data_IF_049017708807
#
_entry.id   IF_049017708807
#
_cell.length_a   1.000
_cell.length_b   1.000
_cell.length_c   1.000
_cell.angle_alpha   90.00
_cell.angle_beta   90.00
_cell.angle_gamma   90.00
#
_symmetry.space_group_name_H-M   'P 1'
#
loop_
_entity.id
_entity.type
_entity.pdbx_description
1 polymer ?
#
# COMPACT_ATOMS: atom_id res chain seq x y z
N UNK A 1 17.99 -14.32 11.40
CA UNK A 1 18.26 -14.81 10.15
C UNK A 1 17.38 -15.89 10.26
N UNK A 2 15.69 -15.25 9.29
CA UNK A 2 14.49 -15.75 9.86
C UNK A 2 13.95 -16.27 8.42
N UNK A 3 13.84 -17.83 8.70
CA UNK A 3 13.07 -18.95 7.58
C UNK A 3 12.45 -18.83 6.46
N UNK A 4 13.43 -17.79 5.48
CA UNK A 4 12.68 -17.97 4.28
C UNK A 4 13.83 -18.49 3.25
N UNK A 5 13.95 -19.93 3.91
CA UNK A 5 15.16 -20.66 3.15
C UNK A 5 14.73 -20.38 1.70
N UNK A 6 15.90 -20.01 0.92
CA UNK A 6 15.55 -19.84 -1.04
C UNK A 6 14.57 -18.35 -0.97
N UNK A 7 14.69 -16.70 -0.01
CA UNK A 7 14.27 -15.82 -1.19
C UNK A 7 15.65 -15.31 -2.25
N UNK A 8 15.31 -15.15 -3.20
CA UNK A 8 16.07 -15.01 -4.56
C UNK A 8 16.38 -13.83 -4.37
N UNK A 9 17.49 -13.50 -4.05
CA UNK A 9 18.07 -12.16 -4.04
C UNK A 9 17.94 -11.06 -4.55
N UNK A 10 17.45 -9.76 -4.62
CA UNK A 10 17.30 -8.38 -5.76
C UNK A 10 18.09 -7.98 -6.32
N UNK A 11 18.30 -7.75 -7.42
CA UNK A 11 19.30 -7.95 -8.26
C UNK A 11 18.55 -6.36 -9.10
N UNK A 12 18.86 -4.88 -8.95
CA UNK A 12 18.38 -4.29 -9.52
C UNK A 12 18.69 -4.53 -11.55
N UNK A 13 17.56 -4.07 -12.27
CA UNK A 13 17.97 -4.42 -13.78
C UNK A 13 18.71 -3.89 -14.39
N UNK A 14 19.58 -4.41 -15.12
CA UNK A 14 20.30 -3.85 -15.84
C UNK A 14 20.27 -2.33 -16.16
N UNK A 15 21.30 -1.18 -16.08
CA UNK A 15 21.14 0.16 -16.23
C UNK A 15 19.46 0.62 -15.10
N UNK A 16 18.63 -0.10 -14.98
CA UNK A 16 17.89 0.46 -13.69
C UNK A 16 19.04 0.47 -12.05
N UNK A 17 19.79 0.86 -11.99
CA UNK A 17 20.81 0.61 -10.50
C UNK A 17 20.72 1.60 -9.77
N UNK A 18 19.78 2.75 -10.59
CA UNK A 18 19.77 4.42 -9.69
C UNK A 18 18.33 4.31 -8.75
N UNK A 19 18.53 5.10 -8.03
CA UNK A 19 17.26 4.52 -6.73
C UNK A 19 15.80 5.70 -7.64
N UNK A 20 15.88 6.41 -7.98
CA UNK A 20 15.43 7.12 -8.35
C UNK A 20 14.68 6.47 -9.90
N UNK A 21 15.22 6.45 -10.76
CA UNK A 21 15.01 5.32 -12.11
C UNK A 21 14.34 4.03 -11.44
N UNK A 22 14.68 3.36 -10.08
CA UNK A 22 13.56 2.19 -9.95
C UNK A 22 12.09 2.82 -9.40
N UNK A 23 12.45 4.10 -8.66
CA UNK A 23 11.19 4.95 -8.10
C UNK A 23 10.29 5.45 -9.17
N UNK A 24 10.92 5.98 -10.28
CA UNK A 24 9.99 6.75 -11.25
C UNK A 24 9.82 6.18 -13.03
N UNK A 25 10.42 4.80 -13.06
CA UNK A 25 10.50 4.28 -14.29
C UNK A 25 8.79 3.55 -14.41
N UNK A 26 8.42 3.14 -13.79
CA UNK A 26 6.81 2.77 -13.41
C UNK A 26 5.93 3.46 -13.27
N UNK A 27 6.79 5.04 -12.92
CA UNK A 27 5.71 5.93 -12.92
C UNK A 27 5.33 6.60 -14.31
N UNK A 28 6.22 7.21 -15.23
CA UNK A 28 6.44 7.05 -16.11
C UNK A 28 6.61 6.46 -17.13
N UNK A 29 6.49 5.11 -16.92
CA UNK A 29 6.37 3.93 -18.13
C UNK A 29 5.02 2.76 -17.37
N UNK A 30 3.83 3.40 -16.75
CA UNK A 30 2.87 2.62 -16.33
C UNK A 30 2.23 1.14 -17.22
N UNK A 31 2.63 -0.11 -16.81
CA UNK A 31 1.59 -1.09 -17.79
C UNK A 31 0.15 -0.63 -18.22
N UNK A 32 -0.16 -1.11 -19.10
CA UNK A 32 -1.70 -0.92 -19.98
C UNK A 32 -2.31 -1.25 -18.58
N UNK A 33 -3.34 -1.11 -18.38
CA UNK A 33 -4.25 -1.62 -17.06
C UNK A 33 -5.28 -2.41 -18.20
N UNK A 34 -5.04 -3.84 -18.36
CA UNK A 34 -5.61 -5.12 -18.84
C UNK A 34 -6.71 -5.06 -17.51
N UNK A 35 -6.58 -5.50 -16.36
CA UNK A 35 -7.87 -5.57 -15.06
C UNK A 35 -8.69 -4.84 -15.76
N UNK A 36 -9.42 -4.48 -16.70
CA UNK A 36 -10.84 -3.63 -16.28
C UNK A 36 -10.94 -3.86 -18.02
N UNK A 37 -9.66 -4.79 -18.75
CA UNK A 37 -10.36 -5.09 -20.40
C UNK A 37 -10.44 -6.51 -20.61
N UNK A 38 -9.42 -7.22 -19.87
CA UNK A 38 -9.28 -8.45 -20.32
C UNK A 38 -9.52 -9.31 -19.18
N UNK A 39 -10.28 -8.68 -18.09
CA UNK A 39 -10.44 -9.64 -17.01
C UNK A 39 -11.99 -9.04 -16.43
N UNK A 40 -12.97 -10.06 -15.79
CA UNK A 40 -13.92 -9.40 -15.19
C UNK A 40 -14.02 -8.77 -14.25
N UNK A 41 -14.55 -7.48 -14.00
CA UNK A 41 -14.35 -6.02 -13.71
C UNK A 41 -15.66 -5.88 -13.13
N UNK A 42 -16.01 -5.40 -11.81
CA UNK A 42 -16.89 -4.33 -11.68
C UNK A 42 -16.76 -3.52 -10.41
N UNK A 43 -17.13 -2.07 -10.56
CA UNK A 43 -16.98 -1.00 -9.14
C UNK A 43 -17.83 -0.99 -8.22
N UNK A 44 -17.61 -1.07 -7.14
CA UNK A 44 -17.95 -1.17 -5.99
C UNK A 44 -18.14 0.09 -5.33
N UNK A 45 -18.61 1.29 -5.27
CA UNK A 45 -19.22 2.11 -4.25
C UNK A 45 -19.34 1.60 -2.33
N UNK A 46 -18.81 1.99 -1.54
CA UNK A 46 -18.47 1.42 -0.31
C UNK A 46 -19.02 2.48 0.84
N UNK A 47 -19.72 2.96 1.25
CA UNK A 47 -19.70 3.98 2.13
C UNK A 47 -18.50 4.23 3.50
N UNK A 48 -18.50 4.96 3.82
CA UNK A 48 -17.27 4.90 4.51
C UNK A 48 -18.05 5.15 5.91
N UNK A 49 -17.33 4.65 7.29
CA UNK A 49 -18.07 4.18 8.49
C UNK A 49 -17.96 5.36 9.26
N UNK A 50 -17.54 6.40 8.90
CA UNK A 50 -17.70 7.80 9.58
C UNK A 50 -18.98 8.67 9.65
N UNK A 51 -20.06 8.31 8.75
CA UNK A 51 -21.25 8.64 9.26
C UNK A 51 -20.98 10.70 8.52
N UNK A 52 -19.62 10.62 7.68
CA UNK A 52 -19.74 11.65 6.51
C UNK A 52 -20.04 11.56 5.56
N UNK A 53 -21.16 10.84 5.15
CA UNK A 53 -21.47 10.66 3.73
C UNK A 53 -20.73 10.51 2.52
N UNK A 54 -19.64 10.46 2.86
CA UNK A 54 -18.17 10.06 1.75
C UNK A 54 -18.31 8.42 1.03
N UNK A 55 -17.85 8.38 0.43
CA UNK A 55 -17.78 6.82 -0.43
C UNK A 55 -16.20 6.65 -1.00
N UNK A 56 -16.03 5.34 -0.44
CA UNK A 56 -14.56 4.67 -0.90
C UNK A 56 -15.29 3.82 -2.70
N UNK A 57 -14.19 4.01 -3.35
CA UNK A 57 -14.34 3.20 -4.92
C UNK A 57 -13.72 1.86 -4.57
N UNK A 58 -14.28 0.83 -4.59
CA UNK A 58 -13.70 -0.84 -5.04
C UNK A 58 -13.21 -1.15 -6.40
N UNK A 59 -12.38 -0.92 -7.05
CA UNK A 59 -12.00 -2.11 -8.05
C UNK A 59 -12.27 -3.61 -8.03
N UNK A 60 -13.39 -4.11 -8.22
CA UNK A 60 -13.38 -5.62 -8.05
C UNK A 60 -12.87 -6.52 -9.08
N UNK A 61 -12.21 -7.55 -9.30
CA UNK A 61 -11.95 -8.92 -10.07
C UNK A 61 -12.11 -10.06 -9.62
N UNK A 62 -12.92 -10.50 -9.61
CA UNK A 62 -13.53 -12.31 -9.32
C UNK A 62 -12.15 -13.33 -9.58
N UNK A 63 -12.37 -14.29 -8.79
CA UNK A 63 -11.02 -15.31 -9.86
C UNK A 63 -11.68 -15.74 -10.75
N UNK A 64 -10.33 -15.95 -11.64
CA UNK A 64 -10.23 -16.06 -13.27
C UNK A 64 -11.38 -17.66 -13.46
N UNK A 65 -10.90 -18.13 -12.91
CA UNK A 65 -12.11 -19.65 -12.47
C UNK A 65 -13.55 -19.25 -12.88
N UNK A 66 -14.20 -18.28 -12.01
CA UNK A 66 -15.47 -17.93 -12.23
C UNK A 66 -16.19 -17.68 -13.93
N UNK A 67 -15.28 -17.55 -14.75
CA UNK A 67 -15.87 -16.75 -15.38
C UNK A 67 -14.79 -17.08 -17.22
N UNK A 68 -14.08 -17.30 -16.97
CA UNK A 68 -13.24 -18.26 -17.89
C UNK A 68 -13.12 -20.08 -17.67
N UNK A 69 -12.51 -20.62 -18.48
CA UNK A 69 -12.25 -21.93 -18.67
C UNK A 69 -10.89 -22.30 -18.16
N UNK A 70 -10.38 -21.46 -17.28
CA UNK A 70 -8.90 -21.39 -16.50
C UNK A 70 -8.16 -22.63 -16.13
N UNK A 71 -7.22 -22.83 -16.61
CA UNK A 71 -6.46 -24.17 -15.87
C UNK A 71 -6.23 -23.65 -14.65
N UNK A 72 -5.85 -22.10 -14.20
CA UNK A 72 -6.19 -21.82 -12.78
C UNK A 72 -7.12 -21.82 -11.56
N UNK A 73 -7.27 -22.63 -10.47
CA UNK A 73 -8.64 -22.42 -10.18
C UNK A 73 -8.22 -21.39 -8.81
N UNK A 74 -9.49 -21.15 -8.40
CA UNK A 74 -9.66 -20.29 -6.94
C UNK A 74 -9.14 -20.87 -6.39
N UNK A 75 -7.94 -20.51 -5.41
CA UNK A 75 -7.25 -21.00 -4.14
C UNK A 75 -8.07 -20.51 -2.96
N UNK A 76 -8.83 -19.67 -2.93
CA UNK A 76 -10.01 -19.19 -2.07
C UNK A 76 -10.10 -18.20 -1.24
N UNK A 77 -8.53 -17.39 -1.20
CA UNK A 77 -8.48 -16.22 -0.80
C UNK A 77 -9.00 -14.80 -1.78
N UNK A 78 -8.78 -13.65 -1.38
CA UNK A 78 -8.98 -12.42 -1.65
C UNK A 78 -7.62 -11.63 -1.19
N UNK A 79 -7.06 -10.91 -2.34
CA UNK A 79 -6.13 -9.65 -2.33
C UNK A 79 -6.85 -8.83 -1.98
N UNK A 80 -6.73 -7.81 -1.13
CA UNK A 80 -7.32 -6.55 -1.14
C UNK A 80 -5.97 -5.94 -1.40
N UNK A 81 -5.70 -4.81 -2.63
CA UNK A 81 -4.63 -4.06 -2.83
C UNK A 81 -5.05 -2.48 -1.94
N UNK A 82 -4.00 -2.02 -1.79
CA UNK A 82 -4.23 -0.38 -1.25
C UNK A 82 -3.27 0.38 -2.01
N UNK A 83 -3.05 1.71 -2.89
CA UNK A 83 -2.24 2.38 -3.05
C UNK A 83 -1.56 3.35 -1.71
N UNK A 84 -0.61 3.94 -2.56
CA UNK A 84 0.50 4.49 -1.95
C UNK A 84 -0.19 5.95 -1.82
N UNK A 85 0.42 6.91 -1.39
CA UNK A 85 0.26 8.68 -1.78
C UNK A 85 0.28 8.88 -2.86
N UNK A 86 -0.92 9.77 -3.17
CA UNK A 86 -1.50 10.42 -4.53
C UNK A 86 -1.16 9.25 -5.96
N UNK A 87 -1.38 8.00 -5.24
CA UNK A 87 -1.67 7.01 -5.85
C UNK A 87 -3.55 6.90 -6.66
N UNK A 88 -3.62 5.30 -7.01
CA UNK A 88 -4.92 4.99 -7.19
C UNK A 88 -5.06 3.68 -7.71
N UNK A 89 -5.97 3.10 -7.98
CA UNK A 89 -6.45 1.57 -8.65
C UNK A 89 -5.43 1.33 -9.63
N UNK A 90 -4.92 1.89 -10.06
CA UNK A 90 -4.23 1.87 -12.27
C UNK A 90 -2.91 2.58 -12.07
N UNK A 91 -2.39 2.59 -10.47
CA UNK A 91 -1.00 2.74 -9.90
C UNK A 91 -0.46 1.29 -10.64
N UNK A 92 0.80 1.84 -11.26
CA UNK A 92 1.56 0.11 -12.05
C UNK A 92 1.89 -1.01 -10.91
N UNK A 93 2.14 -0.48 -9.65
CA UNK A 93 2.45 -2.08 -8.96
C UNK A 93 1.10 -2.31 -8.51
N UNK A 94 -0.40 -1.83 -8.50
CA UNK A 94 -1.29 -2.17 -8.10
C UNK A 94 -1.87 -3.35 -9.39
N UNK A 95 -1.61 -2.73 -10.80
CA UNK A 95 -2.18 -3.42 -11.61
C UNK A 95 -1.47 -4.65 -11.75
N UNK A 96 0.04 -4.67 -12.15
CA UNK A 96 1.14 -5.37 -12.02
C UNK A 96 0.61 -6.71 -10.89
N UNK A 97 0.58 -6.42 -9.71
CA UNK A 97 0.56 -7.60 -8.47
C UNK A 97 -0.95 -7.95 -8.40
N UNK A 98 -2.38 -6.97 -9.14
CA UNK A 98 -3.26 -7.67 -9.54
C UNK A 98 -3.54 -8.82 -10.65
N UNK A 99 -2.39 -8.49 -11.50
CA UNK A 99 -2.55 -9.08 -12.96
C UNK A 99 -1.77 -10.85 -12.35
N UNK A 100 -0.95 -10.53 -11.71
CA UNK A 100 -0.15 -11.74 -11.50
C UNK A 100 -1.15 -13.03 -10.31
N UNK A 101 -1.74 -12.01 -9.36
CA UNK A 101 -2.51 -12.19 -8.46
C UNK A 101 -4.18 -13.35 -9.06
N UNK A 102 -4.64 -12.93 -10.16
CA UNK A 102 -5.50 -13.21 -10.78
C UNK A 102 -4.76 -14.28 -11.28
N UNK A 103 -4.03 -14.20 -12.12
CA UNK A 103 -2.85 -15.34 -12.85
C UNK A 103 -2.87 -16.97 -11.51
N UNK A 104 -2.93 -16.10 -10.45
CA UNK A 104 -2.30 -17.31 -9.42
C UNK A 104 -3.87 -17.86 -8.43
N UNK A 105 -4.87 -17.79 -8.96
CA UNK A 105 -6.11 -17.96 -8.57
C UNK A 105 -6.38 -17.28 -7.15
N UNK A 106 -6.03 -16.15 -7.49
CA UNK A 106 -6.68 -15.12 -5.86
C UNK A 106 -7.92 -15.02 -6.59
N UNK A 107 -8.71 -13.99 -5.70
CA UNK A 107 -9.87 -12.81 -6.39
C UNK A 107 -9.04 -11.67 -5.72
N UNK A 108 -9.40 -10.17 -5.99
CA UNK A 108 -8.87 -9.41 -5.97
C UNK A 108 -9.48 -7.75 -5.82
N UNK A 109 -8.98 -6.90 -4.86
CA UNK A 109 -10.27 -5.96 -4.83
C UNK A 109 -8.79 -4.81 -4.47
N UNK A 110 -9.12 -3.88 -5.33
CA UNK A 110 -8.01 -2.58 -5.72
C UNK A 110 -8.70 -1.44 -4.88
N UNK A 111 -8.40 -0.88 -3.77
CA UNK A 111 -8.96 -0.28 -2.94
C UNK A 111 -8.69 1.67 -3.32
N UNK A 112 -9.26 2.09 -4.03
CA UNK A 112 -9.16 3.50 -4.34
C UNK A 112 -9.76 4.30 -2.83
N UNK A 113 -8.25 5.16 -2.36
CA UNK A 113 -8.80 5.51 -0.71
C UNK A 113 -9.51 6.86 -1.33
N UNK A 114 -9.80 7.69 -0.10
CA UNK A 114 -11.11 8.39 -0.27
C UNK A 114 -10.13 9.79 -1.10
N UNK A 115 -11.30 10.16 -2.56
CA UNK A 115 -10.77 11.28 -2.89
C UNK A 115 -9.73 10.84 -4.14
N UNK A 116 -9.62 9.38 -5.08
CA UNK A 116 -8.74 9.48 -5.18
C UNK A 116 -9.26 8.51 -6.42
N UNK A 117 -8.12 8.55 -8.01
CA UNK A 117 -8.25 7.78 -9.18
C UNK A 117 -9.43 7.88 -9.34
N UNK A 118 -10.54 6.98 -9.63
CA UNK A 118 -11.58 6.71 -10.62
C UNK A 118 -13.18 6.81 -9.42
N UNK A 119 -12.96 7.05 -7.57
CA UNK A 119 -13.30 7.54 -6.81
C UNK A 119 -13.12 8.90 -6.71
N UNK A 120 -12.73 9.76 -7.28
CA UNK A 120 -12.88 10.77 -6.93
C UNK A 120 -14.28 11.52 -7.21
N UNK A 121 -14.44 12.62 -6.41
CA UNK A 121 -15.51 13.25 -5.98
C UNK A 121 -16.95 12.60 -5.44
N UNK A 122 -16.33 11.23 -5.00
CA UNK A 122 -16.97 10.43 -3.91
C UNK A 122 -16.52 11.01 -2.38
N UNK A 123 -16.17 11.17 -1.99
CA UNK A 123 -15.29 11.84 -0.70
C UNK A 123 -15.25 13.20 -0.73
N UNK A 124 -15.66 13.99 0.67
CA UNK A 124 -15.12 15.28 0.80
C UNK A 124 -14.09 15.41 1.75
N UNK A 125 -13.43 14.08 2.36
CA UNK A 125 -13.30 13.80 3.25
C UNK A 125 -11.64 13.47 2.79
N UNK A 126 -10.12 13.59 3.21
CA UNK A 126 -9.07 13.14 2.73
C UNK A 126 -8.52 11.36 3.34
N UNK A 127 -7.78 11.13 2.08
CA UNK A 127 -7.04 9.87 2.91
C UNK A 127 -5.93 10.67 3.48
N UNK A 128 -5.50 9.74 4.40
CA UNK A 128 -4.37 10.35 5.29
C UNK A 128 -3.74 8.54 6.13
N UNK A 129 -2.77 8.06 6.59
CA UNK A 129 -1.76 7.71 7.17
C UNK A 129 -2.78 7.12 8.70
N UNK A 130 -4.00 7.45 8.95
CA UNK A 130 -5.09 7.56 9.92
C UNK A 130 -5.83 6.83 9.79
N UNK A 131 -6.38 6.75 8.59
CA UNK A 131 -7.53 5.88 7.87
C UNK A 131 -7.85 4.64 8.33
N UNK A 132 -7.55 3.65 9.40
CA UNK A 132 -7.85 2.40 9.43
C UNK A 132 -9.07 2.26 9.27
N UNK A 133 -10.16 2.68 9.86
CA UNK A 133 -11.44 2.81 9.55
C UNK A 133 -12.20 2.54 8.36
N UNK A 134 -11.38 3.50 7.27
CA UNK A 134 -12.10 2.58 5.89
C UNK A 134 -12.16 1.62 5.15
N UNK A 135 -9.97 1.08 5.99
CA UNK A 135 -9.91 -0.31 5.86
C UNK A 135 -10.86 -1.36 6.29
N UNK A 136 -10.65 -1.23 7.62
CA UNK A 136 -11.97 -2.34 8.30
C UNK A 136 -13.10 -2.22 7.94
N UNK A 137 -13.47 -1.24 6.70
CA UNK A 137 -14.54 -1.48 6.40
C UNK A 137 -14.82 -1.86 4.74
N UNK A 138 -13.56 -2.32 4.49
CA UNK A 138 -13.33 -2.62 3.03
C UNK A 138 -12.93 -4.02 3.19
N UNK A 139 -12.27 -4.55 4.50
CA UNK A 139 -11.94 -5.81 4.95
C UNK A 139 -13.38 -6.35 5.48
N UNK A 140 -14.04 -5.31 6.23
CA UNK A 140 -15.47 -6.62 6.00
C UNK A 140 -16.50 -6.55 5.24
N UNK A 141 -16.32 -5.48 4.14
CA UNK A 141 -16.82 -6.04 2.97
C UNK A 141 -16.55 -7.38 1.98
N UNK A 142 -15.19 -7.44 2.20
CA UNK A 142 -14.97 -8.34 0.89
C UNK A 142 -15.02 -10.09 2.19
N UNK A 143 -15.06 -9.40 3.45
CA UNK A 143 -15.64 -10.85 4.47
C UNK A 143 -16.66 -11.43 4.33
N UNK A 144 -17.60 -10.36 3.76
CA UNK A 144 -19.42 -10.77 3.82
C UNK A 144 -19.35 -11.13 2.79
N UNK A 145 -19.13 -10.84 1.63
CA UNK A 145 -19.74 -10.80 0.39
C UNK A 145 -18.61 -11.73 -0.57
N UNK A 146 -17.38 -12.26 -0.10
CA UNK A 146 -16.28 -12.49 -1.57
C UNK A 146 -15.35 -14.06 -0.78
N UNK A 147 -14.97 -13.60 0.59
CA UNK A 147 -14.19 -14.60 1.24
C UNK A 147 -13.77 -14.52 2.43
N UNK A 148 -13.83 -15.38 3.09
CA UNK A 148 -13.37 -15.45 4.79
C UNK A 148 -12.00 -15.71 5.16
N UNK A 149 -11.21 -15.61 3.74
CA UNK A 149 -9.47 -16.02 3.68
C UNK A 149 -9.10 -14.30 3.15
N UNK A 150 -8.51 -13.30 3.43
CA UNK A 150 -8.42 -12.18 3.17
C UNK A 150 -6.58 -11.99 3.46
N UNK A 151 -5.95 -11.53 2.36
CA UNK A 151 -5.23 -10.93 2.54
C UNK A 151 -4.97 -9.30 1.89
N UNK A 152 -3.72 -8.99 2.76
CA UNK A 152 -4.01 -7.33 2.47
C UNK A 152 -2.38 -7.10 2.55
N UNK A 153 -2.52 -6.21 1.28
CA UNK A 153 -1.32 -5.47 0.52
C UNK A 153 -1.29 -3.93 1.06
N UNK A 154 -0.56 -3.04 1.26
CA UNK A 154 -0.22 -1.80 0.88
C UNK A 154 0.89 -1.76 0.08
N UNK A 155 1.12 -0.59 0.22
CA UNK A 155 2.13 0.14 -0.89
C UNK A 155 2.34 1.47 -0.25
N UNK A 156 3.73 1.93 0.22
CA UNK A 156 4.15 3.49 0.85
C UNK A 156 3.32 3.84 2.13
N UNK A 157 2.50 4.61 1.89
CA UNK A 157 1.70 5.51 2.59
C UNK A 157 0.71 4.37 3.36
N UNK A 158 -0.03 3.65 2.36
CA UNK A 158 -1.19 2.47 2.73
C UNK A 158 -0.50 1.29 3.66
N UNK A 159 1.33 0.77 3.29
CA UNK A 159 1.82 -0.25 4.18
C UNK A 159 1.80 0.19 5.46
N UNK A 160 1.93 1.80 5.58
CA UNK A 160 1.55 1.78 7.21
C UNK A 160 0.09 2.10 7.59
N UNK A 161 -0.61 2.30 6.75
CA UNK A 161 -2.14 1.94 7.19
C UNK A 161 -2.44 0.54 7.86
N UNK A 162 -1.80 -0.59 6.85
CA UNK A 162 -1.89 -1.94 6.84
C UNK A 162 -1.49 -2.46 7.93
N UNK A 163 -0.18 -1.93 8.31
CA UNK A 163 0.80 -2.15 9.60
C UNK A 163 -0.37 -1.71 10.95
N UNK A 164 -0.73 -0.42 10.74
CA UNK A 164 -1.63 0.36 11.93
C UNK A 164 -2.92 -0.43 12.39
N UNK A 165 -3.63 -0.70 11.09
CA UNK A 165 -4.92 -1.56 11.28
C UNK A 165 -4.66 -2.36 12.10
N UNK A 166 -3.78 -3.87 11.60
CA UNK A 166 -3.53 -4.73 12.24
C UNK A 166 -3.09 -4.95 13.64
N UNK A 167 -2.48 -3.66 13.87
CA UNK A 167 -1.76 -3.90 15.29
C UNK A 167 -2.64 -3.34 16.26
N UNK A 168 -3.49 -1.90 15.99
CA UNK A 168 -4.69 -1.63 16.56
C UNK A 168 -5.69 -2.29 17.08
N UNK A 169 -5.87 -3.19 16.34
CA UNK A 169 -7.46 -4.18 16.24
C UNK A 169 -6.70 -5.63 16.55
N UNK A 170 -7.00 -6.00 18.03
CA UNK A 170 -6.61 -7.47 18.12
C UNK A 170 -7.22 -8.60 17.70
N UNK A 171 -8.32 -8.19 16.91
CA UNK A 171 -9.13 -9.47 16.20
C UNK A 171 -9.57 -9.20 14.73
N UNK A 172 -8.58 -9.13 13.50
CA UNK A 172 -8.54 -8.88 12.05
C UNK A 172 -9.34 -10.14 11.46
N UNK A 173 -10.45 -9.83 10.07
CA UNK A 173 -10.72 -11.10 9.40
C UNK A 173 -9.33 -11.60 8.54
N UNK A 174 -8.02 -10.27 8.82
CA UNK A 174 -7.43 -10.88 7.83
C UNK A 174 -6.43 -12.00 8.28
N UNK A 175 -6.15 -13.14 6.70
CA UNK A 175 -4.78 -13.92 7.33
C UNK A 175 -3.34 -14.00 7.21
N UNK A 176 -2.95 -12.78 6.10
CA UNK A 176 -2.01 -12.52 5.91
C UNK A 176 -1.76 -11.15 5.16
N UNK A 177 -0.56 -10.30 5.34
CA UNK A 177 -0.56 -9.30 4.50
C UNK A 177 1.24 -9.15 4.19
N UNK A 178 1.02 -8.08 3.63
CA UNK A 178 2.40 -7.50 3.35
C UNK A 178 2.53 -5.57 3.18
N UNK A 179 3.46 -4.88 3.40
CA UNK A 179 3.35 -3.83 4.05
C UNK A 179 5.09 -3.62 2.82
N UNK A 180 4.96 -2.74 1.75
CA UNK A 180 6.15 -2.43 0.89
C UNK A 180 6.37 -1.07 0.96
N UNK A 181 7.72 -0.75 1.50
CA UNK A 181 8.28 0.60 1.87
C UNK A 181 7.61 1.35 2.58
N UNK A 182 7.10 0.82 4.05
CA UNK A 182 6.22 1.53 4.60
C UNK A 182 7.43 2.98 5.38
N UNK A 183 6.45 3.76 5.68
CA UNK A 183 7.10 4.71 6.70
C UNK A 183 6.70 4.87 7.45
N UNK A 184 7.31 3.86 8.47
CA UNK A 184 7.27 3.58 9.74
C UNK A 184 6.91 4.38 10.76
N UNK A 185 7.78 5.54 10.58
CA UNK A 185 7.82 6.57 11.47
C UNK A 185 7.37 7.78 10.38
N UNK A 186 6.03 8.15 10.73
CA UNK A 186 6.02 9.40 9.60
C UNK A 186 6.35 10.57 10.00
N UNK A 187 7.35 11.16 11.28
CA UNK A 187 7.49 12.13 11.31
C UNK A 187 9.50 12.07 10.56
N UNK A 188 10.02 10.99 10.91
CA UNK A 188 11.18 10.83 10.11
C UNK A 188 11.34 10.71 8.65
N UNK A 189 10.43 10.71 8.38
CA UNK A 189 9.65 10.06 6.71
C UNK A 189 9.62 11.73 6.15
N UNK A 190 9.09 12.37 7.14
CA UNK A 190 8.44 13.68 6.26
C UNK A 190 9.74 14.58 6.65
N UNK A 191 10.55 14.43 8.04
CA UNK A 191 11.81 15.32 7.86
C UNK A 191 12.31 14.75 6.82
N UNK A 192 13.30 13.74 6.24
CA UNK A 192 13.90 13.34 5.09
C UNK A 192 12.95 13.76 3.89
N UNK A 193 11.55 13.92 3.17
CA UNK A 193 10.78 14.44 2.16
C UNK A 193 11.81 15.70 1.74
N UNK A 194 11.71 16.67 3.31
CA UNK A 194 11.73 18.59 3.57
C UNK A 194 12.89 18.16 3.48
N UNK A 195 14.29 17.60 3.58
CA UNK A 195 15.54 17.51 3.20
C UNK A 195 15.63 18.17 1.85
N UNK A 196 17.00 18.92 1.67
CA UNK A 196 17.55 19.08 0.66
C UNK A 196 17.66 17.75 -0.23
N UNK A 197 17.91 16.89 -0.24
CA UNK A 197 18.30 15.96 -0.74
C UNK A 197 16.84 14.88 -1.59
N UNK A 198 15.67 15.36 -1.26
CA UNK A 198 14.30 15.07 -1.88
C UNK A 198 13.64 16.30 -2.13
N UNK A 199 14.28 17.37 -2.07
CA UNK A 199 13.28 18.34 -3.16
C UNK A 199 12.75 18.27 -4.49
N UNK A 200 13.33 17.41 -4.76
CA UNK A 200 12.45 16.96 -6.51
C UNK A 200 11.29 16.39 -5.71
N UNK A 201 11.25 15.34 -5.05
CA UNK A 201 9.53 14.46 -4.63
C UNK A 201 8.82 15.25 -3.17
N UNK A 202 9.45 16.67 -2.74
CA UNK A 202 8.88 17.46 -2.24
C UNK A 202 8.18 18.29 -2.85
N UNK A 203 8.34 19.14 -3.95
CA UNK A 203 8.19 19.71 -4.68
C UNK A 203 6.81 19.24 -5.83
N UNK A 204 7.18 17.60 -5.91
CA UNK A 204 5.97 17.10 -6.73
C UNK A 204 4.98 17.06 -5.85
N UNK A 205 5.34 15.89 -4.49
CA UNK A 205 3.81 16.35 -3.63
C UNK A 205 3.33 17.72 -3.22
N UNK A 206 3.97 18.36 -3.03
CA UNK A 206 3.32 19.66 -2.83
C UNK A 206 2.47 20.23 -3.81
N UNK A 207 3.31 20.21 -5.09
CA UNK A 207 2.40 20.49 -6.51
C UNK A 207 1.35 20.05 -6.54
N UNK A 208 1.09 19.10 -6.31
CA UNK A 208 0.02 17.73 -6.54
C UNK A 208 -1.02 17.79 -5.85
N UNK A 209 -0.81 18.61 -3.80
CA UNK A 209 -1.76 18.62 -3.33
C UNK A 209 -2.25 19.83 -3.40
N UNK A 210 -2.08 20.73 -3.84
CA UNK A 210 -2.05 22.13 -3.91
C UNK A 210 -2.71 22.18 -5.50
N UNK A 211 -2.65 21.42 -6.39
CA UNK A 211 -3.37 21.01 -7.60
C UNK A 211 -4.75 20.58 -7.20
N UNK A 212 -4.93 19.58 -6.18
CA UNK A 212 -6.05 18.82 -5.58
C UNK A 212 -6.84 20.07 -5.27
N UNK A 213 -6.26 20.81 -4.62
CA UNK A 213 -7.24 22.00 -3.65
C UNK A 213 -7.83 22.98 -4.66
N UNK A 214 -6.94 23.42 -5.91
CA UNK A 214 -7.34 24.12 -6.52
C UNK A 214 -8.42 23.17 -7.89
N UNK A 215 -8.33 21.75 -8.12
CA UNK A 215 -9.27 21.59 -8.12
C UNK A 215 -10.50 20.99 -7.58
N UNK A 216 -10.78 21.57 -6.63
CA UNK A 216 -11.92 21.41 -5.61
C UNK A 216 -11.94 19.94 -5.34
N UNK A 217 -11.11 18.73 -5.23
CA UNK A 217 -11.10 17.62 -4.91
C UNK A 217 -10.82 17.14 -3.07
N UNK A 218 -9.75 18.41 -2.93
CA UNK A 218 -9.83 18.57 -1.51
C UNK A 218 -10.89 19.33 -0.94
N UNK A 219 -11.29 19.39 -0.06
CA UNK A 219 -12.70 20.28 0.48
C UNK A 219 -11.63 20.88 1.38
N UNK A 220 -11.34 22.00 1.65
CA UNK A 220 -11.43 22.62 2.89
C UNK A 220 -12.28 23.48 3.47
N UNK A 221 -12.78 23.32 4.40
CA UNK A 221 -14.04 24.47 5.65
C UNK A 221 -13.03 25.50 5.75
N UNK A 222 -14.33 26.12 6.42
CA UNK A 222 -13.62 27.74 6.30
C UNK A 222 -12.44 27.78 7.92
N UNK A 223 -12.41 27.27 8.45
CA UNK A 223 -11.77 26.74 9.40
C UNK A 223 -9.94 26.97 9.16
N UNK A 224 -9.78 26.40 8.05
CA UNK A 224 -8.68 26.12 7.49
C UNK A 224 -8.19 27.11 6.61
N UNK A 225 -7.18 27.98 7.26
CA UNK A 225 -6.65 29.64 6.06
C UNK A 225 -6.19 28.68 4.68
N UNK A 226 -6.92 28.73 3.62
CA UNK A 226 -7.00 28.58 2.05
C UNK A 226 -5.09 29.26 1.58
N UNK A 227 -4.87 30.22 2.37
CA UNK A 227 -3.62 30.85 1.60
C UNK A 227 -2.29 30.23 1.91
N UNK A 228 -2.54 30.22 3.59
CA UNK A 228 -1.34 29.23 3.95
C UNK A 228 -1.28 28.09 3.93
N UNK A 229 -2.95 27.44 2.92
CA UNK A 229 -2.20 25.90 2.33
C UNK A 229 -1.60 25.91 1.07
N UNK A 230 -1.87 27.13 0.29
CA UNK A 230 -0.72 27.13 -0.77
C UNK A 230 0.39 28.06 -0.55
N UNK A 231 0.53 28.38 0.36
CA UNK A 231 2.24 28.92 0.29
C UNK A 231 3.09 27.73 1.54
N UNK A 232 2.67 26.56 1.59
CA UNK A 232 2.98 25.84 2.39
C UNK A 232 4.80 25.35 1.37
N UNK A 233 5.46 25.09 2.02
CA UNK A 233 7.11 25.02 0.97
C UNK A 233 7.37 23.75 2.05
N UNK A 234 6.89 22.87 2.80
CA UNK A 234 7.35 21.72 3.41
C UNK A 234 6.20 20.60 3.14
N UNK A 235 6.72 19.48 3.09
CA UNK A 235 5.23 18.32 3.77
C UNK A 235 5.09 18.62 4.94
N UNK A 236 5.43 19.16 5.87
CA UNK A 236 5.54 19.26 6.87
C UNK A 236 4.44 20.58 7.31
N UNK A 237 4.75 21.80 6.56
CA UNK A 237 3.67 22.86 6.75
C UNK A 237 2.71 22.18 6.28
N UNK A 238 2.78 22.06 5.00
CA UNK A 238 1.02 21.87 4.66
C UNK A 238 0.31 20.12 5.62
N UNK A 239 1.11 19.52 6.12
CA UNK A 239 0.30 18.75 7.04
C UNK A 239 -0.30 19.40 7.86
N UNK A 240 0.74 20.12 8.80
CA UNK A 240 0.02 20.92 9.84
C UNK A 240 -1.12 22.16 9.49
N UNK A 241 -1.17 22.41 8.43
CA UNK A 241 -2.07 23.77 7.99
C UNK A 241 -3.50 22.98 7.88
N UNK A 242 -3.06 21.57 6.88
CA UNK A 242 -4.12 21.18 5.96
C UNK A 242 -4.50 20.06 6.54
N UNK A 243 -3.58 18.75 6.48
CA UNK A 243 -3.74 16.80 6.71
C UNK A 243 -4.30 16.69 7.75
N UNK A 244 -3.42 17.00 8.84
CA UNK A 244 -3.54 17.44 10.28
C UNK A 244 -4.89 17.67 10.40
N UNK A 245 -5.22 18.79 10.51
CA UNK A 245 -6.16 19.49 11.48
C UNK A 245 -7.54 18.92 10.25
N UNK A 246 -7.78 18.77 9.13
CA UNK A 246 -8.70 18.04 8.43
C UNK A 246 -9.31 16.69 8.46
N UNK A 247 -7.82 15.72 8.57
CA UNK A 247 -8.02 14.94 9.26
C UNK A 247 -8.60 14.25 11.13
N UNK A 248 -8.80 15.74 11.77
CA UNK A 248 -8.91 15.70 12.84
C UNK A 248 -8.08 15.74 13.74
N UNK A 249 -6.27 15.73 13.25
CA UNK A 249 -5.57 15.84 14.32
C UNK A 249 -5.22 17.29 14.91
N UNK A 250 -4.32 17.42 16.02
CA UNK A 250 -4.21 18.95 16.38
C UNK A 250 -2.95 19.43 15.43
N UNK A 251 -2.42 19.18 15.38
CA UNK A 251 -1.25 19.39 14.62
C UNK A 251 -0.43 18.27 13.70
N UNK A 252 0.64 18.74 12.86
CA UNK A 252 1.10 17.24 11.97
C UNK A 252 1.99 16.66 12.90
N UNK A 253 2.51 17.00 14.22
CA UNK A 253 3.10 16.09 14.59
C UNK A 253 2.52 15.24 15.65
N UNK A 254 0.83 15.96 16.00
CA UNK A 254 -0.59 15.16 16.66
C UNK A 254 -0.33 13.75 15.65
N UNK A 255 -0.79 14.14 14.54
CA UNK A 255 -1.04 13.45 13.31
C UNK A 255 0.26 12.25 13.38
N UNK A 256 1.10 13.00 13.08
CA UNK A 256 2.55 11.79 13.01
C UNK A 256 2.57 10.89 14.31
N UNK A 257 2.67 11.40 15.67
CA UNK A 257 2.68 10.19 16.35
C UNK A 257 1.37 9.79 16.89
N UNK A 258 0.18 9.93 16.42
CA UNK A 258 -0.63 8.48 16.62
C UNK A 258 -0.68 7.75 15.34
N UNK A 259 -0.30 8.16 13.68
CA UNK A 259 -0.67 7.77 12.96
C UNK A 259 0.94 6.83 12.44
N UNK A 260 2.15 6.60 13.23
CA UNK A 260 3.09 5.68 12.35
C UNK A 260 2.90 4.51 13.23
N UNK A 261 3.14 3.57 12.20
CA UNK A 261 2.86 2.38 12.61
C UNK A 261 3.94 1.41 13.19
N UNK A 262 4.48 1.85 13.03
CA UNK A 262 6.15 1.76 14.49
C UNK A 262 5.44 1.82 15.90
N UNK A 263 4.28 2.60 16.35
CA UNK A 263 4.00 1.84 17.72
C UNK A 263 3.02 1.39 17.52
N UNK A 264 2.59 0.52 16.30
CA UNK A 264 1.34 -0.85 16.44
C UNK A 264 2.02 -2.15 16.07
N UNK A 265 3.46 -1.61 15.47
CA UNK A 265 3.80 -3.31 14.90
C UNK A 265 4.13 -4.26 15.60
N UNK A 266 4.17 -4.18 16.88
CA UNK A 266 4.26 -5.23 17.94
C UNK A 266 3.25 -5.65 18.81
N UNK A 267 2.19 -5.39 18.46
CA UNK A 267 1.13 -5.76 18.52
C UNK A 267 0.11 -7.01 17.58
N UNK A 268 0.50 -7.00 15.68
CA UNK A 268 0.39 -7.32 15.03
C UNK A 268 0.46 -9.27 15.34
N UNK A 269 -0.50 -9.94 15.28
CA UNK A 269 -0.48 -10.94 15.12
C UNK A 269 -0.71 -11.86 14.49
N UNK A 270 -0.57 -11.51 13.10
CA UNK A 270 -0.91 -12.24 11.41
C UNK A 270 0.56 -12.25 10.96
N UNK A 271 0.69 -13.69 10.90
CA UNK A 271 1.51 -13.22 9.58
C UNK A 271 2.03 -12.58 8.49
N UNK A 272 2.97 -12.44 8.00
CA UNK A 272 3.05 -11.12 6.87
C UNK A 272 4.64 -10.96 6.33
N UNK A 273 4.58 -9.85 5.52
CA UNK A 273 6.06 -9.38 4.82
C UNK A 273 6.15 -8.28 4.87
N UNK A 274 7.22 -7.79 5.36
CA UNK A 274 7.68 -6.11 5.62
C UNK A 274 9.10 -5.95 3.84
N UNK A 275 8.46 -5.35 2.90
CA UNK A 275 9.69 -5.29 2.07
C UNK A 275 10.11 -3.64 2.13
N UNK A 276 11.49 -3.68 1.88
CA UNK A 276 11.99 -2.28 1.94
C UNK A 276 13.44 -2.45 1.31
N UNK A 277 13.88 -1.29 1.13
CA UNK A 277 14.88 -1.04 0.11
C UNK A 277 16.03 -0.13 0.72
N UNK A 278 17.25 -0.23 0.70
CA UNK A 278 18.12 0.74 2.22
C UNK A 278 18.31 1.92 0.78
N UNK A 279 18.29 1.96 -0.71
CA UNK A 279 18.57 3.04 -1.24
C UNK A 279 16.61 3.71 -1.63
N UNK A 280 15.82 3.23 -0.87
CA UNK A 280 14.76 4.23 -0.96
C UNK A 280 14.77 6.10 -0.79
N UNK A 281 14.19 6.30 -1.89
CA UNK A 281 14.79 7.81 -2.12
C UNK A 281 13.84 8.55 -0.72
N UNK A 282 12.68 8.12 -0.40
CA UNK A 282 11.18 8.64 0.20
C UNK A 282 11.21 8.19 1.52
N UNK A 283 11.86 7.11 1.71
CA UNK A 283 11.21 6.50 2.94
C UNK A 283 12.70 6.11 3.78
N UNK A 284 13.62 6.96 4.55
CA UNK A 284 15.36 6.68 5.14
C UNK A 284 15.24 5.54 5.57
N UNK A 285 16.01 4.89 5.26
CA UNK A 285 16.47 3.26 6.11
C UNK A 285 16.42 3.05 7.71
N UNK A 286 16.89 4.30 8.30
CA UNK A 286 17.16 4.48 9.42
C UNK A 286 16.02 4.10 10.04
N UNK A 287 14.69 4.13 9.69
CA UNK A 287 13.52 3.66 10.05
C UNK A 287 13.32 2.45 10.11
N UNK A 288 13.78 1.90 9.21
CA UNK A 288 13.48 0.24 8.85
C UNK A 288 14.09 -0.13 10.11
N UNK A 289 15.60 0.36 10.41
CA UNK A 289 16.55 -0.15 11.46
C UNK A 289 16.24 -0.09 13.22
N UNK A 290 15.27 1.08 12.99
CA UNK A 290 14.48 1.12 14.68
C UNK A 290 13.87 0.26 15.07
N UNK A 291 13.54 -1.04 13.90
CA UNK A 291 12.54 -1.93 14.73
C UNK A 291 13.02 -2.61 14.84
N UNK A 292 12.66 -3.38 16.19
CA UNK A 292 13.30 -4.81 16.72
C UNK A 292 12.90 -6.29 16.34
N UNK A 293 13.00 -6.64 15.30
CA UNK A 293 12.49 -7.27 14.42
C UNK A 293 12.26 -8.79 14.68
N UNK A 294 13.53 -9.15 16.14
CA UNK A 294 13.29 -10.43 16.52
C UNK A 294 12.05 -10.38 17.43
N UNK A 295 11.27 -9.36 17.92
CA UNK A 295 10.42 -9.19 19.22
C UNK A 295 9.02 -9.68 17.63
N UNK A 296 9.06 -9.73 16.50
CA UNK A 296 7.85 -10.09 15.58
C UNK A 296 8.61 -11.23 15.01
N UNK A 297 8.62 -12.27 14.97
CA UNK A 297 9.59 -13.49 14.16
C UNK A 297 8.48 -14.15 13.88
N UNK A 298 7.12 -13.73 13.60
CA UNK A 298 6.46 -14.44 12.52
C UNK A 298 6.02 -13.16 11.30
N UNK A 299 6.37 -12.00 10.94
CA UNK A 299 6.29 -11.59 10.38
C UNK A 299 8.48 -11.56 9.76
N UNK A 300 7.59 -12.08 8.19
CA UNK A 300 9.03 -11.79 7.87
C UNK A 300 10.16 -9.81 7.05
N UNK A 301 10.60 -10.05 7.41
CA UNK A 301 11.55 -8.52 7.18
C UNK A 301 12.56 -8.87 6.09
N UNK A 302 12.53 -7.91 4.83
CA UNK A 302 12.90 -7.68 3.71
C UNK A 302 13.93 -7.03 3.44
N UNK A 303 14.71 -6.65 3.56
CA UNK A 303 15.33 -5.43 3.26
C UNK A 303 16.80 -6.23 2.06
N UNK A 304 16.64 -4.92 1.18
CA UNK A 304 17.16 -5.31 -0.01
C UNK A 304 18.07 -4.30 -0.34
N UNK A 305 19.45 -4.08 -1.13
CA UNK A 305 20.35 -2.96 -1.30
C UNK A 305 19.61 -1.97 -2.19
N UNK A 306 18.81 -2.19 -2.91
CA UNK A 306 18.72 -1.26 -4.10
C UNK A 306 16.95 -1.85 -3.94
N UNK A 307 16.17 -1.00 -4.79
CA UNK A 307 14.90 -1.30 -5.80
C UNK A 307 14.03 -0.06 -5.44
N UNK A 308 14.78 1.43 -5.42
CA UNK A 308 13.84 2.45 -4.71
C UNK A 308 12.65 2.53 -3.79
N UNK A 309 11.81 3.61 -4.49
CA UNK A 309 10.50 3.34 -3.59
C UNK A 309 10.02 2.54 -4.14
N UNK A 310 9.18 1.11 -4.00
CA UNK A 310 7.94 0.51 -4.87
C UNK A 310 8.41 -0.24 -6.13
N UNK A 311 9.84 -0.08 -6.37
CA UNK A 311 10.17 0.12 -7.50
C UNK A 311 10.46 -1.80 -7.88
N UNK A 312 11.46 -2.17 -7.16
CA UNK A 312 11.77 -3.19 -7.06
C UNK A 312 11.95 -4.18 -8.83
N UNK A 313 12.21 -3.83 -9.61
CA UNK A 313 12.28 -4.36 -11.26
C UNK A 313 14.04 -5.22 -11.30
N UNK A 314 14.14 -6.19 -11.41
CA UNK A 314 15.17 -7.08 -12.02
C UNK A 314 15.25 -7.68 -13.03
N UNK A 315 16.67 -7.92 -13.72
CA UNK A 315 16.78 -8.44 -15.10
C UNK A 315 15.47 -9.83 -14.94
N UNK A 316 14.88 -10.22 -16.10
CA UNK A 316 14.48 -11.20 -16.62
C UNK A 316 14.80 -12.36 -16.33
N UNK A 317 14.24 -13.55 -15.72
CA UNK A 317 15.08 -14.53 -15.34
C UNK A 317 13.92 -16.04 -15.57
N UNK A 318 14.24 -17.01 -15.34
CA UNK A 318 13.34 -18.19 -15.65
C UNK A 318 12.19 -18.15 -14.61
N UNK A 319 12.73 -17.88 -13.30
CA UNK A 319 11.73 -17.75 -11.91
C UNK A 319 11.38 -16.61 -11.88
N UNK A 320 11.27 -15.01 -12.41
CA UNK A 320 10.85 -14.04 -12.75
C UNK A 320 11.07 -13.62 -13.98
N UNK A 321 10.28 -14.28 -15.24
CA UNK A 321 9.96 -13.79 -16.06
C UNK A 321 9.58 -12.59 -16.89
N UNK A 322 9.12 -11.35 -16.17
CA UNK A 322 8.81 -10.32 -16.17
C UNK A 322 9.62 -9.36 -15.82
N UNK A 323 10.60 -9.66 -14.76
CA UNK A 323 11.36 -8.97 -13.94
C UNK A 323 10.64 -7.91 -12.48
N UNK A 324 9.37 -8.48 -12.43
CA UNK A 324 8.71 -7.79 -11.36
C UNK A 324 8.90 -8.52 -10.19
N UNK A 325 10.10 -8.76 -9.33
CA UNK A 325 10.70 -9.28 -8.34
C UNK A 325 9.78 -9.03 -7.40
N UNK A 326 9.09 -7.71 -7.00
CA UNK A 326 7.77 -7.23 -5.99
C UNK A 326 6.91 -8.38 -5.98
N UNK A 327 6.52 -8.69 -7.20
CA UNK A 327 5.22 -9.45 -7.11
C UNK A 327 5.57 -10.76 -6.93
N UNK A 328 6.53 -11.29 -7.52
CA UNK A 328 7.42 -12.43 -6.96
C UNK A 328 7.15 -12.79 -6.05
N UNK A 329 8.07 -12.08 -5.19
CA UNK A 329 8.27 -12.53 -3.43
C UNK A 329 6.96 -12.23 -2.58
N UNK A 330 6.27 -11.78 -2.77
CA UNK A 330 4.92 -11.19 -2.57
C UNK A 330 3.95 -12.64 -2.35
N UNK A 331 4.01 -12.82 -4.02
CA UNK A 331 3.03 -13.92 -4.08
C UNK A 331 3.82 -15.51 -3.79
N UNK A 332 5.08 -15.12 -3.77
CA UNK A 332 5.77 -16.72 -3.30
C UNK A 332 5.57 -16.79 -1.67
N UNK A 333 5.52 -15.58 -1.31
CA UNK A 333 5.07 -15.59 1.04
C UNK A 333 3.52 -16.31 0.58
N UNK A 334 3.05 -15.38 -0.10
CA UNK A 334 1.62 -15.66 0.05
C UNK A 334 0.57 -17.55 -0.05
N UNK A 335 1.71 -17.97 -1.35
CA UNK A 335 1.46 -19.15 -1.57
C UNK A 335 2.03 -20.28 -0.79
N UNK A 336 3.11 -19.81 -0.31
CA UNK A 336 4.00 -20.98 0.74
C UNK A 336 3.30 -21.23 2.05
N UNK A 337 2.53 -19.58 2.70
CA UNK A 337 1.68 -19.83 3.81
C UNK A 337 0.29 -20.44 3.77
N UNK A 338 -0.35 -20.13 2.84
CA UNK A 338 -1.13 -20.77 2.16
C UNK A 338 -1.45 -22.40 2.11
N UNK A 339 0.17 -23.23 1.41
CA UNK A 339 0.31 -24.59 1.89
C UNK A 339 0.31 -24.82 2.94
N UNK A 340 1.16 -24.54 3.84
CA UNK A 340 1.37 -24.57 5.44
C UNK A 340 0.10 -24.94 6.13
N UNK A 341 -1.06 -23.89 5.77
CA UNK A 341 -1.97 -24.07 6.20
C UNK A 341 -2.83 -25.35 5.75
N UNK A 342 -3.26 -25.95 4.97
CA UNK A 342 -3.43 -26.56 4.17
C UNK A 342 -2.67 -27.99 4.52
N UNK A 343 -1.50 -28.24 5.14
CA UNK A 343 -0.63 -29.24 5.25
C UNK A 343 -1.26 -29.51 6.76
N UNK A 344 -0.86 -28.34 7.83
CA UNK A 344 -1.62 -28.38 9.23
C UNK A 344 -3.11 -28.88 9.39
N UNK A 345 -3.95 -28.50 8.46
CA UNK A 345 -5.13 -29.20 8.43
C UNK A 345 -5.54 -30.43 7.93
N UNK A 346 -4.50 -31.03 7.19
CA UNK A 346 -4.72 -32.58 7.29
C UNK A 346 -4.08 -33.48 8.01
N UNK A 347 -3.51 -33.23 8.65
CA UNK A 347 -3.22 -33.67 9.62
C UNK A 347 -3.34 -33.85 11.33
N UNK A 348 -4.40 -32.99 10.85
CA UNK A 348 -5.39 -32.89 12.38
C UNK A 348 -6.84 -33.53 11.85
#
# INVERSE_FOLDING_TARGET
MNKVDNITFFKPRKFLTDKHLQTVVSVLFPPKNILNTDFQYEEIPLPTPDASGDMLLLEHNPPVSNYQDAKTQYNGYYLILVHGMEGDSDSHYMISIGEDALENGYGVVRMNMRGCGRGEGMAKGIYNAGKTDDLDAVVSYVYKNFSKKIILSGFSLSANIVLKYLGEKKRTKVKFFSAVSPPLDLKDCCEHIDSPQATFYRNRFLRSFKKRLSDGIIHLPETINKELAYEAKTLFDFDDVVSGPLAGYKSALDYYKKCSSINFLYSIPQKGIVVHADDDPLIPVQVFHKVDWEKVPHITHVLTRGGGHVGFLTDKSDEIPDGRWLNYILLKFFNSQIQENILKKGNK
#
